data_IF_914594428977
#
_entry.id   IF_914594428977
#
_cell.length_a   1.000
_cell.length_b   1.000
_cell.length_c   1.000
_cell.angle_alpha   90.00
_cell.angle_beta   90.00
_cell.angle_gamma   90.00
#
_symmetry.space_group_name_H-M   'P 1'
#
loop_
_entity.id
_entity.type
_entity.pdbx_description
1 polymer ?
#
# COMPACT_ATOMS: atom_id res chain seq x y z
N UNK A 1 12.91 17.41 -23.48
CA UNK A 1 12.53 16.81 -22.23
C UNK A 1 11.48 15.48 -22.50
N UNK A 2 12.55 14.33 -22.97
CA UNK A 2 11.37 13.03 -23.21
C UNK A 2 12.20 12.43 -21.61
N UNK A 3 10.81 12.80 -20.99
CA UNK A 3 10.33 12.23 -19.75
C UNK A 3 10.01 10.63 -19.70
N UNK A 4 11.22 9.87 -19.29
CA UNK A 4 10.36 8.30 -19.39
C UNK A 4 9.67 7.97 -17.52
N UNK A 5 8.47 8.49 -18.43
CA UNK A 5 7.35 8.39 -17.61
C UNK A 5 7.34 6.41 -16.96
N UNK A 6 8.06 6.05 -15.59
CA UNK A 6 7.69 5.78 -14.55
C UNK A 6 6.16 5.07 -14.36
N UNK A 7 5.01 4.96 -14.84
CA UNK A 7 3.70 4.30 -14.79
C UNK A 7 3.93 3.28 -13.89
N UNK A 8 4.85 3.01 -12.76
CA UNK A 8 4.02 2.01 -12.35
C UNK A 8 2.45 1.97 -12.27
N UNK A 9 1.36 1.53 -12.38
CA UNK A 9 0.40 1.37 -11.69
C UNK A 9 0.28 1.46 -10.68
N UNK A 10 -0.68 2.26 -9.76
CA UNK A 10 -0.57 2.89 -8.45
C UNK A 10 -0.76 2.27 -7.59
N UNK A 11 0.95 1.55 -6.83
CA UNK A 11 0.96 0.14 -6.46
C UNK A 11 0.72 1.15 -5.12
N UNK A 12 0.07 -0.11 -4.04
CA UNK A 12 -0.60 0.56 -3.11
C UNK A 12 0.25 0.16 -1.65
N UNK A 13 0.27 0.89 -0.92
CA UNK A 13 0.67 1.86 -0.11
C UNK A 13 1.53 0.67 0.73
N UNK A 14 1.22 -0.84 0.64
CA UNK A 14 1.83 -1.72 1.41
C UNK A 14 3.42 -1.39 0.64
N UNK A 15 3.34 -1.66 -0.81
CA UNK A 15 5.09 -2.01 -1.42
C UNK A 15 5.79 -0.48 -1.82
N UNK A 16 4.64 0.44 -2.18
CA UNK A 16 4.99 1.95 -2.67
C UNK A 16 6.00 2.98 -1.69
N UNK A 17 6.94 2.81 -1.76
CA UNK A 17 8.20 3.83 -0.75
C UNK A 17 8.48 5.03 -1.57
N UNK A 18 9.21 4.57 -2.99
CA UNK A 18 9.46 6.28 -3.95
C UNK A 18 8.93 5.84 -5.16
N UNK A 19 8.39 7.16 -5.78
CA UNK A 19 7.90 7.65 -7.22
C UNK A 19 8.67 8.56 -7.53
N UNK A 20 8.50 9.02 -8.21
CA UNK A 20 9.77 10.04 -9.18
C UNK A 20 9.87 10.29 -10.86
N UNK A 21 10.11 11.32 -11.42
CA UNK A 21 10.74 11.47 -12.70
C UNK A 21 11.90 10.88 -13.03
N UNK A 22 12.43 10.46 -13.94
CA UNK A 22 13.56 10.09 -14.57
C UNK A 22 14.13 10.94 -16.46
N UNK A 23 14.89 11.76 -16.27
CA UNK A 23 15.64 11.78 -17.70
C UNK A 23 17.13 11.22 -17.69
N UNK A 24 16.44 10.18 -18.53
CA UNK A 24 17.70 9.41 -19.47
C UNK A 24 18.61 9.93 -20.05
N UNK A 25 19.34 11.35 -19.95
CA UNK A 25 19.95 11.92 -20.44
C UNK A 25 20.32 11.96 -22.03
N UNK A 26 19.70 11.55 -22.81
CA UNK A 26 19.37 11.68 -24.42
C UNK A 26 19.36 13.12 -24.42
N UNK A 27 18.83 14.44 -23.93
CA UNK A 27 18.67 15.68 -24.49
C UNK A 27 20.22 16.63 -23.48
N UNK A 28 21.00 15.86 -22.22
CA UNK A 28 21.71 16.50 -21.90
C UNK A 28 23.18 16.34 -22.71
N UNK A 29 24.20 17.95 -22.38
CA UNK A 29 24.79 17.72 -23.24
C UNK A 29 26.28 16.61 -22.98
N UNK A 30 26.57 15.97 -21.85
CA UNK A 30 27.64 15.19 -20.93
C UNK A 30 26.84 13.74 -21.24
N UNK A 31 25.23 13.32 -21.35
CA UNK A 31 24.27 12.41 -21.08
C UNK A 31 24.18 11.97 -19.81
N UNK A 32 24.31 12.92 -18.73
CA UNK A 32 24.00 12.57 -17.69
C UNK A 32 22.59 12.69 -17.28
N UNK A 33 22.27 11.19 -16.63
CA UNK A 33 20.51 11.11 -16.24
C UNK A 33 20.15 11.69 -14.85
N UNK A 34 19.11 12.79 -14.58
CA UNK A 34 18.44 13.05 -13.64
C UNK A 34 17.48 12.14 -13.20
N UNK A 35 17.25 12.29 -11.41
CA UNK A 35 15.83 11.42 -11.04
C UNK A 35 15.98 12.64 -9.80
N UNK A 36 14.10 12.55 -9.56
CA UNK A 36 13.30 13.19 -8.50
C UNK A 36 12.98 12.80 -8.20
N UNK A 37 12.33 12.14 -6.98
CA UNK A 37 12.00 11.23 -6.06
C UNK A 37 11.30 11.71 -4.67
N UNK A 38 9.85 11.54 -4.81
CA UNK A 38 9.26 11.71 -3.83
C UNK A 38 9.73 10.32 -2.57
N UNK A 39 10.56 10.61 -1.71
CA UNK A 39 11.18 9.36 -0.56
C UNK A 39 9.96 9.34 0.27
N UNK A 40 8.33 8.32 0.41
CA UNK A 40 7.93 8.44 1.79
C UNK A 40 8.78 7.71 2.32
N UNK A 41 9.32 8.24 3.66
CA UNK A 41 10.03 7.31 5.09
C UNK A 41 8.86 6.79 5.66
N UNK A 42 7.90 7.44 5.73
CA UNK A 42 7.06 6.95 6.30
C UNK A 42 5.17 6.90 5.68
N UNK A 43 4.34 6.71 6.31
CA UNK A 43 3.16 6.57 5.76
C UNK A 43 1.99 6.42 6.62
N UNK A 44 2.56 6.37 7.86
CA UNK A 44 1.94 6.26 9.36
C UNK A 44 0.90 7.36 9.59
N UNK A 45 1.08 8.15 8.89
CA UNK A 45 -0.37 9.42 9.15
C UNK A 45 -1.00 9.76 8.44
N UNK A 46 -0.64 8.71 7.19
CA UNK A 46 -1.91 8.70 6.17
C UNK A 46 -2.81 7.53 6.83
N UNK A 47 -3.68 7.63 5.07
CA UNK A 47 -5.20 6.77 5.39
C UNK A 47 -5.50 5.76 4.61
N UNK A 48 -6.51 4.72 5.04
CA UNK A 48 -6.46 3.94 3.92
C UNK A 48 -6.46 2.40 5.00
N UNK A 49 -4.76 2.63 5.10
CA UNK A 49 -3.69 1.35 5.22
C UNK A 49 -3.17 0.69 3.97
N UNK A 50 -2.72 -0.66 4.33
CA UNK A 50 -1.82 -0.91 3.38
C UNK A 50 -2.41 -0.96 1.78
N UNK A 51 -3.54 -1.25 1.77
CA UNK A 51 -4.24 -1.82 0.32
C UNK A 51 -5.04 -0.55 -0.54
N UNK A 52 -4.81 0.84 -0.07
CA UNK A 52 -4.99 2.26 -0.56
C UNK A 52 -3.74 2.71 -1.40
N UNK A 53 -4.13 3.26 -2.37
CA UNK A 53 -2.89 3.73 -3.90
C UNK A 53 -4.00 4.75 -4.54
N UNK A 54 -2.68 5.54 -5.03
CA UNK A 54 -3.65 7.22 -5.31
C UNK A 54 -2.46 7.22 -6.49
N UNK A 55 -2.79 8.42 -6.56
CA UNK A 55 -2.09 9.33 -8.17
C UNK A 55 -0.74 9.22 -7.78
N UNK A 56 0.42 9.22 -8.48
CA UNK A 56 1.90 9.33 -8.03
C UNK A 56 2.93 10.41 -8.83
N UNK A 57 2.44 9.92 -10.48
CA UNK A 57 3.02 10.49 -11.44
C UNK A 57 2.05 10.51 -12.91
N UNK A 58 1.83 12.08 -13.08
CA UNK A 58 1.55 12.05 -14.39
C UNK A 58 1.59 13.18 -14.96
N UNK A 59 3.09 13.81 -15.13
CA UNK A 59 3.60 15.03 -15.68
C UNK A 59 3.67 16.01 -14.53
N UNK A 60 3.40 15.22 -13.17
CA UNK A 60 3.25 15.98 -12.32
C UNK A 60 4.01 15.10 -11.08
N UNK A 61 4.66 15.25 -10.20
CA UNK A 61 5.15 14.47 -8.73
C UNK A 61 4.36 14.57 -8.00
N UNK A 62 3.57 13.88 -7.28
CA UNK A 62 2.72 13.94 -6.60
C UNK A 62 2.72 13.56 -5.20
N UNK A 63 2.43 13.73 -3.73
CA UNK A 63 2.42 12.94 -2.99
C UNK A 63 0.56 13.18 -2.46
N UNK A 64 -0.01 12.38 -2.60
CA UNK A 64 -1.44 12.18 -2.14
C UNK A 64 -1.54 11.33 -0.92
N UNK A 65 -2.06 12.52 0.33
CA UNK A 65 -1.82 11.52 1.59
C UNK A 65 -3.01 11.68 1.58
N UNK A 66 -4.63 12.03 1.07
CA UNK A 66 -5.60 12.25 1.48
C UNK A 66 -6.48 12.05 -0.02
N UNK A 67 -7.48 11.42 -0.46
CA UNK A 67 -8.48 11.51 -1.36
C UNK A 67 -9.62 10.64 -1.16
N UNK A 68 -10.30 11.12 -2.20
CA UNK A 68 -11.61 10.11 -2.19
C UNK A 68 -11.84 8.72 -3.01
N UNK A 69 -10.53 8.78 -3.68
CA UNK A 69 -10.28 7.62 -4.86
C UNK A 69 -10.69 6.32 -4.54
N UNK A 70 -11.46 5.79 -5.47
CA UNK A 70 -11.68 4.25 -5.50
C UNK A 70 -13.27 4.55 -3.95
N UNK A 71 -13.55 5.53 -3.97
CA UNK A 71 -14.31 5.60 -2.88
C UNK A 71 -13.64 5.66 -1.54
N UNK A 72 -12.66 5.75 -1.21
CA UNK A 72 -12.48 5.89 0.17
C UNK A 72 -13.23 7.31 1.00
N UNK A 73 -13.52 6.90 2.22
CA UNK A 73 -13.83 7.89 3.02
C UNK A 73 -12.46 9.08 3.37
N UNK A 74 -12.80 10.27 3.46
CA UNK A 74 -11.51 11.50 3.69
C UNK A 74 -12.40 12.28 5.33
N UNK A 75 -11.38 12.45 5.45
CA UNK A 75 -11.55 12.90 7.68
C UNK A 75 -12.53 14.30 7.26
N UNK A 76 -13.56 14.45 8.04
CA UNK A 76 -14.18 15.57 8.30
C UNK A 76 -13.35 16.81 8.41
N UNK A 77 -13.12 17.64 7.39
CA UNK A 77 -12.83 19.22 7.58
C UNK A 77 -13.42 19.89 8.15
N UNK A 78 -15.31 19.74 7.84
CA UNK A 78 -15.85 20.74 8.58
C UNK A 78 -15.43 22.14 9.51
N UNK A 79 -14.68 21.63 10.43
CA UNK A 79 -14.07 22.83 11.01
C UNK A 79 -12.85 22.68 11.43
N UNK A 80 -12.31 21.94 10.39
CA UNK A 80 -10.84 21.54 10.31
C UNK A 80 -10.32 20.56 11.30
N UNK A 81 -8.92 20.19 10.91
CA UNK A 81 -8.26 19.41 12.10
C UNK A 81 -6.58 19.73 12.38
N UNK A 82 -6.41 19.18 13.45
CA UNK A 82 -4.86 19.56 13.69
C UNK A 82 -3.66 18.30 12.99
N UNK A 83 -3.10 17.98 12.53
CA UNK A 83 -2.11 17.10 11.98
C UNK A 83 -1.15 17.26 11.44
N UNK A 84 0.06 16.84 11.49
CA UNK A 84 0.93 16.53 10.34
C UNK A 84 1.31 15.68 9.83
N UNK A 85 1.68 15.09 8.52
CA UNK A 85 1.37 14.22 7.53
C UNK A 85 2.82 13.86 7.09
N UNK A 86 3.43 12.43 7.13
CA UNK A 86 4.94 12.37 6.76
C UNK A 86 5.87 11.99 8.27
N UNK A 87 7.61 12.03 7.99
CA UNK A 87 8.01 12.65 7.01
C UNK A 87 7.82 12.21 5.21
N UNK A 88 8.11 13.24 4.36
CA UNK A 88 8.16 12.56 2.93
C UNK A 88 8.83 13.68 2.22
N UNK A 89 10.45 13.43 1.70
CA UNK A 89 10.63 14.69 1.18
C UNK A 89 11.23 14.10 -0.61
N UNK A 90 11.54 15.26 -1.04
CA UNK A 90 12.53 15.17 -2.90
C UNK A 90 13.67 14.96 -2.28
N UNK A 91 13.88 13.73 -3.11
CA UNK A 91 15.46 13.04 -3.46
C UNK A 91 15.86 13.75 -4.99
N UNK A 92 16.45 14.47 -4.96
CA UNK A 92 17.41 14.30 -6.06
C UNK A 92 18.45 13.79 -6.66
N UNK A 93 18.84 13.39 -7.49
CA UNK A 93 20.35 12.11 -7.90
C UNK A 93 20.79 12.85 -9.16
N UNK A 94 21.92 12.67 -9.36
CA UNK A 94 22.59 12.79 -11.06
C UNK A 94 23.06 11.59 -10.87
N UNK A 95 23.17 10.85 -12.64
CA UNK A 95 24.24 9.34 -12.71
C UNK A 95 24.77 9.95 -13.66
N UNK A 96 25.91 9.55 -13.78
CA UNK A 96 26.68 9.80 -15.85
C UNK A 96 25.58 8.58 -16.43
N UNK A 97 26.61 9.20 -17.79
CA UNK A 97 25.85 8.72 -19.07
C UNK A 97 25.67 7.13 -18.70
N UNK A 98 24.20 6.42 -19.74
CA UNK A 98 23.90 5.22 -19.10
C UNK A 98 23.54 4.42 -17.89
N UNK A 99 23.53 5.48 -16.30
CA UNK A 99 22.31 5.28 -15.83
C UNK A 99 21.23 4.77 -15.92
N UNK A 100 20.77 3.74 -15.19
CA UNK A 100 18.72 3.19 -15.58
C UNK A 100 18.42 3.92 -14.55
N UNK A 101 17.17 3.75 -15.02
CA UNK A 101 16.03 4.22 -13.88
C UNK A 101 15.88 3.76 -12.70
N UNK A 102 15.99 2.07 -12.44
CA UNK A 102 16.07 1.70 -11.39
C UNK A 102 17.39 1.82 -10.82
N UNK A 103 18.66 1.81 -11.23
CA UNK A 103 19.77 2.37 -10.42
C UNK A 103 19.40 3.80 -9.78
N UNK A 104 18.47 4.96 -10.62
CA UNK A 104 18.60 5.95 -9.71
C UNK A 104 17.24 5.84 -8.90
N UNK A 105 16.40 5.31 -8.98
CA UNK A 105 15.31 4.76 -7.82
C UNK A 105 15.72 4.20 -6.35
N UNK A 106 16.72 3.30 -7.31
CA UNK A 106 17.75 2.55 -5.68
C UNK A 106 17.95 3.53 -4.90
N UNK A 107 18.78 4.28 -5.49
CA UNK A 107 19.37 5.53 -5.13
C UNK A 107 18.50 5.96 -3.81
N UNK A 108 17.27 6.50 -4.36
CA UNK A 108 16.38 7.54 -3.74
C UNK A 108 15.84 5.65 -2.81
N UNK A 109 15.77 4.60 -2.65
CA UNK A 109 14.64 3.96 -2.56
C UNK A 109 15.14 3.72 -0.64
N UNK A 110 16.84 3.51 -0.98
CA UNK A 110 17.26 3.21 0.40
C UNK A 110 16.94 3.91 1.80
N UNK A 111 16.72 5.27 1.76
CA UNK A 111 15.92 6.27 2.32
C UNK A 111 14.81 5.84 2.91
N UNK A 112 14.11 5.42 2.28
CA UNK A 112 12.64 5.36 2.28
C UNK A 112 12.33 4.71 3.91
N UNK A 113 13.02 4.80 4.59
CA UNK A 113 12.65 4.25 6.20
C UNK A 113 12.13 5.03 6.70
N UNK A 114 11.21 4.75 8.05
CA UNK A 114 11.10 5.21 8.66
C UNK A 114 12.34 5.83 10.10
N UNK A 115 12.76 4.77 10.09
CA UNK A 115 14.39 5.23 10.80
C UNK A 115 15.65 5.84 10.19
N UNK A 116 15.52 5.94 8.68
CA UNK A 116 16.68 6.80 8.31
C UNK A 116 16.27 8.39 8.82
N UNK A 117 17.58 8.69 8.72
CA UNK A 117 17.67 10.61 9.52
C UNK A 117 16.83 10.67 10.74
N UNK A 118 16.49 9.47 11.78
CA UNK A 118 15.91 9.70 12.71
C UNK A 118 15.88 10.59 14.00
N UNK A 119 17.56 11.39 14.18
CA UNK A 119 18.08 11.56 14.62
C UNK A 119 17.69 13.35 14.34
N UNK A 120 17.93 13.40 13.22
CA UNK A 120 17.18 15.15 12.59
C UNK A 120 16.19 14.97 13.06
N UNK A 121 15.18 14.46 12.42
CA UNK A 121 13.78 14.93 13.21
C UNK A 121 13.58 14.93 14.32
N UNK A 122 14.01 14.02 15.24
CA UNK A 122 14.09 14.23 16.54
C UNK A 122 14.87 15.63 16.86
N UNK A 123 15.51 16.38 16.30
CA UNK A 123 16.11 17.32 16.54
C UNK A 123 15.27 18.61 16.41
N UNK A 124 14.96 18.53 15.44
CA UNK A 124 13.42 19.41 15.07
C UNK A 124 11.98 19.37 15.25
N UNK A 125 11.78 18.13 15.99
CA UNK A 125 10.23 17.57 16.89
C UNK A 125 9.53 18.87 17.26
N UNK A 126 10.70 19.86 18.12
CA UNK A 126 10.37 20.94 18.82
C UNK A 126 9.75 21.85 18.40
N UNK A 127 10.08 22.18 16.64
CA UNK A 127 9.84 23.37 15.71
C UNK A 127 8.11 22.54 14.98
N UNK A 128 7.94 21.59 15.09
CA UNK A 128 6.97 20.49 14.18
C UNK A 128 5.64 19.74 14.89
N UNK A 129 4.88 21.09 14.91
CA UNK A 129 3.77 20.39 15.78
C UNK A 129 2.75 18.99 15.53
N UNK A 130 2.23 18.35 16.30
CA UNK A 130 2.06 17.06 16.30
C UNK A 130 2.79 15.94 15.89
N UNK A 131 4.32 16.17 15.19
CA UNK A 131 5.20 15.69 15.29
C UNK A 131 5.87 14.81 16.91
N UNK A 132 5.97 13.16 16.31
CA UNK A 132 6.04 12.29 17.36
C UNK A 132 7.66 12.07 16.97
N UNK A 133 8.61 12.22 18.06
CA UNK A 133 10.30 11.84 18.26
C UNK A 133 10.02 10.26 18.31
N UNK A 134 11.42 9.66 18.11
CA UNK A 134 11.53 8.57 18.85
C UNK A 134 11.03 8.30 19.89
N UNK A 135 11.74 9.15 21.64
CA UNK A 135 11.07 9.00 22.94
C UNK A 135 9.66 8.55 22.92
N UNK A 136 8.82 8.87 21.83
CA UNK A 136 7.26 8.55 22.15
C UNK A 136 7.03 7.58 20.98
N UNK A 137 8.08 6.76 21.03
CA UNK A 137 7.66 5.23 20.01
C UNK A 137 8.49 4.24 20.29
N UNK A 138 7.61 2.88 19.88
CA UNK A 138 8.28 1.84 20.11
C UNK A 138 8.40 1.02 18.96
N UNK A 139 8.30 -0.05 19.35
CA UNK A 139 8.97 -1.53 18.32
C UNK A 139 7.75 -2.54 19.31
N UNK A 140 6.55 -3.05 17.65
CA UNK A 140 5.76 -4.09 18.25
C UNK A 140 6.35 -4.93 17.50
N UNK A 141 6.48 -6.62 18.17
CA UNK A 141 7.22 -7.75 17.54
C UNK A 141 6.08 -8.20 17.67
N UNK A 142 5.67 -9.79 16.47
CA UNK A 142 4.62 -10.83 16.83
C UNK A 142 5.60 -11.71 16.67
N UNK A 143 4.50 -13.22 16.78
CA UNK A 143 4.68 -14.17 16.30
C UNK A 143 3.13 -14.42 15.99
N UNK A 144 2.71 -14.65 14.88
CA UNK A 144 1.85 -15.82 14.12
C UNK A 144 1.58 -16.71 13.53
N UNK A 145 0.99 -17.98 13.90
CA UNK A 145 0.93 -19.40 13.60
C UNK A 145 -0.01 -18.87 12.35
N UNK A 146 0.69 -18.47 11.08
CA UNK A 146 -0.25 -19.02 9.85
C UNK A 146 -0.51 -20.49 9.21
N UNK A 147 -1.76 -20.46 8.05
CA UNK A 147 -2.55 -21.49 8.01
C UNK A 147 -1.29 -21.96 6.90
N UNK A 148 -1.62 -23.38 6.45
CA UNK A 148 -0.44 -23.62 5.21
C UNK A 148 -0.55 -23.12 3.86
N UNK A 149 -1.81 -22.42 3.59
CA UNK A 149 -1.80 -21.95 1.90
C UNK A 149 -1.61 -20.58 2.44
N UNK A 150 -1.37 -19.75 3.29
CA UNK A 150 -1.38 -18.54 3.38
C UNK A 150 0.28 -17.77 2.31
N UNK A 151 -0.19 -16.90 1.90
CA UNK A 151 0.46 -16.15 0.65
C UNK A 151 0.54 -14.78 0.93
N UNK A 152 1.60 -14.03 1.20
CA UNK A 152 2.62 -12.77 0.90
C UNK A 152 1.39 -12.33 2.60
N UNK A 153 1.04 -12.77 4.12
CA UNK A 153 0.77 -12.04 5.09
C UNK A 153 1.73 -11.51 5.86
N UNK A 154 0.54 -10.30 5.82
CA UNK A 154 1.19 -9.00 6.73
C UNK A 154 0.20 -9.07 8.21
N UNK A 155 0.94 -8.43 8.94
CA UNK A 155 0.26 -7.05 10.04
C UNK A 155 0.04 -6.01 9.87
N UNK A 156 -1.28 -5.52 10.41
CA UNK A 156 -1.27 -4.04 10.01
C UNK A 156 -2.05 -3.82 11.83
N UNK A 157 -1.11 -2.27 11.83
CA UNK A 157 -1.94 -2.04 13.35
C UNK A 157 -2.20 -0.30 12.99
N UNK A 158 -3.42 -0.23 13.63
CA UNK A 158 -4.14 0.73 13.20
C UNK A 158 -5.39 1.47 13.86
N UNK A 159 -5.76 2.45 14.04
CA UNK A 159 -6.53 2.66 14.64
C UNK A 159 -7.85 1.42 15.32
N UNK A 160 -7.72 1.57 17.06
CA UNK A 160 -8.34 0.89 17.74
C UNK A 160 -9.86 0.74 17.34
N UNK A 161 -10.33 -0.56 17.59
CA UNK A 161 -12.29 -0.71 17.07
C UNK A 161 -12.34 -0.61 15.83
N UNK A 162 -11.51 -0.02 14.92
CA UNK A 162 -12.12 0.34 13.41
C UNK A 162 -11.38 -0.73 12.67
N UNK A 163 -12.40 -0.63 11.14
CA UNK A 163 -11.40 -1.38 10.03
C UNK A 163 -10.15 -0.67 9.82
N UNK A 164 -9.09 -1.09 9.37
CA UNK A 164 -7.84 -0.59 8.88
C UNK A 164 -7.96 0.44 7.55
N UNK A 165 -9.09 0.43 7.09
CA UNK A 165 -9.26 1.47 5.47
C UNK A 165 -9.76 2.34 5.80
N UNK A 166 -10.62 2.37 7.34
CA UNK A 166 -11.34 3.11 8.25
C UNK A 166 -10.84 4.31 9.40
N UNK A 167 -9.75 4.35 8.90
CA UNK A 167 -8.77 4.59 10.21
C UNK A 167 -9.42 6.56 9.91
N UNK A 168 -9.79 6.90 9.05
CA UNK A 168 -9.84 7.79 8.80
C UNK A 168 -11.08 9.08 9.29
N UNK A 169 -11.83 7.84 10.09
CA UNK A 169 -13.01 8.78 11.10
C UNK A 169 -12.33 9.26 12.37
N UNK A 170 -11.06 8.61 12.70
CA UNK A 170 -10.22 9.30 13.62
C UNK A 170 -9.03 9.89 12.97
N UNK A 171 -9.09 11.57 13.12
CA UNK A 171 -8.14 12.78 12.28
C UNK A 171 -6.78 12.33 13.09
N UNK A 172 -6.74 11.50 14.16
CA UNK A 172 -5.59 11.61 14.82
C UNK A 172 -5.35 10.23 15.03
N UNK A 173 -5.82 9.26 13.95
CA UNK A 173 -5.02 8.06 13.71
C UNK A 173 -3.64 7.88 13.09
N UNK A 174 -3.12 6.69 13.25
CA UNK A 174 -2.09 6.20 12.88
C UNK A 174 -2.26 4.77 12.02
N UNK A 175 -1.53 4.45 11.45
CA UNK A 175 -1.48 2.99 10.67
C UNK A 175 0.01 2.79 10.55
N UNK A 176 0.55 1.15 10.48
CA UNK A 176 1.44 0.49 10.16
C UNK A 176 1.14 -0.52 9.71
N UNK A 177 2.18 -1.20 8.95
CA UNK A 177 2.04 -2.55 9.01
C UNK A 177 3.54 -3.15 8.44
N UNK A 178 3.74 -4.48 8.67
CA UNK A 178 4.95 -5.03 8.20
C UNK A 178 4.55 -6.55 7.65
N UNK A 179 5.30 -6.93 6.63
CA UNK A 179 5.34 -8.49 6.51
C UNK A 179 5.44 -9.27 7.55
N UNK A 180 5.13 -10.76 6.98
CA UNK A 180 5.25 -11.76 8.17
C UNK A 180 6.28 -12.45 7.47
N UNK A 181 7.09 -12.97 8.41
CA UNK A 181 7.94 -14.03 7.70
C UNK A 181 6.75 -15.44 7.43
N UNK A 182 6.51 -15.98 6.13
CA UNK A 182 6.01 -17.18 6.26
C UNK A 182 6.66 -18.41 6.77
N UNK A 183 8.14 -18.60 7.07
CA UNK A 183 8.41 -19.76 7.53
C UNK A 183 8.02 -19.76 8.94
N UNK A 184 8.42 -18.63 9.91
CA UNK A 184 8.28 -18.64 10.93
C UNK A 184 7.10 -17.69 11.95
N UNK A 185 6.17 -17.14 11.16
CA UNK A 185 5.39 -16.76 11.31
C UNK A 185 6.04 -14.70 12.49
N UNK A 186 6.73 -14.54 12.04
CA UNK A 186 8.07 -13.17 12.69
C UNK A 186 7.45 -12.26 12.16
N UNK A 187 6.95 -10.76 12.56
CA UNK A 187 7.08 -9.81 12.23
C UNK A 187 7.45 -9.17 13.17
N UNK A 188 8.12 -7.73 12.79
CA UNK A 188 8.44 -6.33 13.44
C UNK A 188 8.37 -5.56 12.47
N UNK A 189 7.18 -4.34 13.26
CA UNK A 189 6.94 -3.46 13.24
C UNK A 189 8.00 -2.04 14.00
N UNK A 190 9.01 -1.30 13.31
CA UNK A 190 9.33 -0.20 14.30
C UNK A 190 9.03 0.94 14.16
N UNK A 191 9.65 1.61 15.60
CA UNK A 191 8.71 2.76 15.18
C UNK A 191 6.96 3.32 15.54
N UNK A 192 6.62 2.57 16.06
CA UNK A 192 5.11 2.30 15.90
C UNK A 192 5.18 3.60 17.08
N UNK A 193 4.37 4.53 17.51
CA UNK A 193 3.84 5.75 18.06
C UNK A 193 3.26 4.57 19.14
N UNK A 194 3.24 5.27 20.74
CA UNK A 194 3.21 4.36 21.77
C UNK A 194 1.09 4.85 22.22
N UNK A 195 1.03 3.69 22.04
CA UNK A 195 -0.91 3.72 21.99
C UNK A 195 -1.17 2.54 22.40
N UNK A 196 -2.89 2.54 21.86
CA UNK A 196 -3.63 0.75 21.87
C UNK A 196 -3.88 1.23 20.27
N UNK A 197 -3.99 -0.06 19.33
CA UNK A 197 -4.03 -0.35 18.46
C UNK A 197 -5.06 -1.81 18.31
N UNK A 198 -5.38 -1.66 17.02
CA UNK A 198 -6.28 -2.97 16.66
C UNK A 198 -4.95 -3.28 15.38
N UNK A 199 -4.61 -4.85 16.19
CA UNK A 199 -3.95 -5.45 14.90
C UNK A 199 -4.62 -6.14 14.20
N UNK A 200 -4.92 -6.16 12.80
CA UNK A 200 -5.20 -6.76 11.53
C UNK A 200 -4.44 -7.50 10.75
N UNK A 201 -4.34 -8.89 11.01
CA UNK A 201 -3.36 -9.90 9.91
C UNK A 201 -4.64 -10.12 8.83
N UNK A 202 -4.30 -10.48 7.70
CA UNK A 202 -4.26 -10.56 6.56
C UNK A 202 -3.50 -11.18 5.47
N UNK A 203 -3.79 -12.27 4.50
CA UNK A 203 -2.77 -12.97 3.97
C UNK A 203 -3.77 -13.35 3.14
N UNK A 204 -3.13 -13.35 1.76
CA UNK A 204 -4.09 -14.25 0.16
C UNK A 204 -3.88 -15.59 0.37
N UNK A 205 -4.92 -16.19 -0.13
CA UNK A 205 -5.70 -17.60 -0.19
C UNK A 205 -6.21 -18.02 0.40
N UNK A 206 -6.21 -16.85 2.13
CA UNK A 206 -6.69 -17.52 3.59
C UNK A 206 -8.35 -16.24 3.29
N UNK A 207 -9.17 -16.95 3.85
CA UNK A 207 -10.67 -16.32 3.81
C UNK A 207 -10.94 -15.10 5.18
N UNK A 208 -11.24 -14.08 4.99
CA UNK A 208 -11.46 -13.54 5.89
C UNK A 208 -10.00 -12.53 6.65
N UNK A 209 -10.14 -12.02 7.42
CA UNK A 209 -9.15 -11.32 8.47
C UNK A 209 -9.18 -11.70 10.19
N UNK A 210 -7.26 -12.07 10.74
CA UNK A 210 -7.51 -11.91 12.05
C UNK A 210 -7.78 -10.52 12.60
N UNK A 211 -8.57 -10.19 13.57
CA UNK A 211 -8.38 -8.80 14.29
C UNK A 211 -8.75 -9.18 15.45
N UNK A 212 -7.26 -8.14 16.51
CA UNK A 212 -7.18 -8.21 17.88
C UNK A 212 -7.35 -6.72 18.02
N UNK A 213 -8.13 -5.96 19.07
CA UNK A 213 -8.33 -4.47 19.47
C UNK A 213 -7.27 -4.56 21.00
N UNK A 214 -6.83 -3.46 21.18
CA UNK A 214 -5.84 -3.45 22.33
C UNK A 214 -4.43 -3.73 22.21
N UNK A 215 -4.15 -3.89 21.06
CA UNK A 215 -2.72 -3.88 21.45
C UNK A 215 -1.74 -2.96 21.73
N UNK A 216 -0.93 -2.94 22.79
CA UNK A 216 -0.68 -1.31 23.69
C UNK A 216 0.89 -1.60 23.10
N UNK A 217 1.40 -0.37 22.59
CA UNK A 217 2.67 -0.09 21.84
C UNK A 217 2.85 1.00 23.20
N UNK A 218 4.52 0.75 23.91
CA UNK A 218 5.07 1.80 24.77
C UNK A 218 6.14 2.19 23.84
N UNK A 219 6.46 3.61 24.59
CA UNK A 219 7.97 4.04 24.50
C UNK A 219 9.13 3.28 24.48
N UNK A 220 10.31 3.03 23.78
CA UNK A 220 11.54 2.30 24.02
C UNK A 220 11.39 1.16 24.59
N UNK A 221 10.11 0.14 24.43
CA UNK A 221 10.14 -0.85 24.36
C UNK A 221 9.72 -2.04 23.67
N UNK A 222 10.36 -3.22 23.37
CA UNK A 222 9.94 -4.51 22.45
C UNK A 222 8.77 -5.02 22.86
N UNK A 223 7.58 -4.88 22.74
CA UNK A 223 6.58 -5.12 22.88
C UNK A 223 6.53 -6.57 21.93
N UNK A 224 6.20 -7.94 22.65
CA UNK A 224 6.32 -9.27 22.01
C UNK A 224 4.89 -9.80 22.08
N UNK A 225 3.98 -9.60 21.00
CA UNK A 225 2.39 -10.16 20.77
C UNK A 225 2.64 -11.67 20.83
N UNK A 226 1.51 -12.66 21.10
CA UNK A 226 1.59 -13.97 20.32
C UNK A 226 -0.21 -13.82 19.71
N UNK A 227 0.12 -14.66 19.24
CA UNK A 227 -1.19 -14.28 18.03
C UNK A 227 -1.35 -15.93 17.18
N UNK A 228 -2.40 -16.22 16.75
CA UNK A 228 -2.80 -17.09 16.08
C UNK A 228 -3.87 -17.05 14.62
N UNK A 229 -4.12 -17.03 13.63
CA UNK A 229 -4.82 -17.10 12.62
C UNK A 229 -5.21 -18.67 12.21
N UNK A 230 -6.81 -17.92 12.75
CA UNK A 230 -7.63 -19.53 12.41
C UNK A 230 -8.01 -19.45 11.40
N UNK A 231 -8.27 -20.91 10.72
CA UNK A 231 -9.39 -20.51 9.68
C UNK A 231 -10.63 -20.20 10.44
N UNK A 232 -12.34 -19.23 9.59
CA UNK A 232 -13.07 -18.81 10.12
C UNK A 232 -14.28 -20.43 10.00
N UNK A 233 -14.10 -20.23 11.29
CA UNK A 233 -15.61 -21.55 10.87
C UNK A 233 -16.81 -21.14 10.47
N UNK A 234 -16.90 -21.91 8.68
CA UNK A 234 -17.65 -21.64 7.70
C UNK A 234 -19.38 -21.05 8.40
N UNK A 235 -19.59 -19.83 8.32
CA UNK A 235 -21.01 -19.46 7.89
C UNK A 235 -21.95 -20.65 7.19
N UNK A 236 -22.92 -21.06 7.72
CA UNK A 236 -23.62 -22.47 7.05
C UNK A 236 -24.06 -21.65 5.71
N UNK A 237 -23.82 -22.38 4.80
CA UNK A 237 -24.85 -22.80 3.74
C UNK A 237 -25.63 -21.51 2.75
N UNK A 238 -23.90 -21.46 1.62
CA UNK A 238 -24.23 -21.42 0.25
C UNK A 238 -23.13 -22.60 -0.39
N UNK A 239 -23.34 -23.80 -0.12
CA UNK A 239 -22.14 -24.79 -1.25
C UNK A 239 -22.38 -24.28 -2.58
N UNK A 240 -21.84 -23.13 -2.69
CA UNK A 240 -21.22 -23.39 -4.30
C UNK A 240 -20.04 -23.06 -3.97
N UNK A 241 -19.23 -24.62 -4.92
CA UNK A 241 -17.76 -24.38 -4.70
C UNK A 241 -17.53 -23.04 -5.53
N UNK A 242 -16.95 -22.19 -5.36
CA UNK A 242 -16.57 -21.00 -5.93
C UNK A 242 -14.67 -21.34 -5.08
N UNK A 243 -14.21 -22.05 -6.01
CA UNK A 243 -12.75 -22.28 -5.60
C UNK A 243 -12.02 -20.67 -5.76
N UNK A 244 -11.91 -20.30 -4.44
CA UNK A 244 -10.76 -19.49 -4.10
C UNK A 244 -10.94 -18.17 -5.56
N UNK A 245 -11.56 -17.35 -5.52
CA UNK A 245 -11.59 -16.18 -6.19
C UNK A 245 -10.40 -15.60 -6.18
N UNK A 246 -9.67 -15.48 -6.40
CA UNK A 246 -7.79 -14.89 -6.34
C UNK A 246 -8.77 -13.45 -7.28
N UNK A 247 -9.16 -12.51 -6.87
CA UNK A 247 -9.65 -11.22 -7.54
C UNK A 247 -8.55 -10.38 -7.87
N UNK A 248 -7.47 -11.40 -7.83
CA UNK A 248 -6.37 -10.10 -8.66
C UNK A 248 -6.00 -10.72 -9.81
N UNK A 249 -6.68 -11.71 -9.91
CA UNK A 249 -5.96 -12.09 -12.16
C UNK A 249 -7.21 -11.17 -12.71
N UNK A 250 -7.46 -9.93 -13.16
CA UNK A 250 -7.75 -9.55 -14.56
C UNK A 250 -7.49 -10.31 -15.36
N UNK A 251 -8.36 -10.39 -16.69
CA UNK A 251 -7.77 -10.78 -17.78
C UNK A 251 -6.81 -9.65 -18.66
N UNK A 252 -7.36 -8.51 -18.30
CA UNK A 252 -5.73 -7.25 -18.47
C UNK A 252 -4.88 -7.57 -17.85
N UNK A 253 -3.43 -8.04 -18.08
CA UNK A 253 -2.49 -7.92 -17.57
C UNK A 253 -2.12 -6.58 -17.25
N UNK A 254 -2.29 -5.57 -18.07
CA UNK A 254 -2.10 -4.25 -17.69
C UNK A 254 -2.76 -3.75 -16.85
N UNK A 255 -2.75 -3.05 -15.65
CA UNK A 255 -4.04 -2.49 -14.66
C UNK A 255 -3.96 -1.27 -15.14
N UNK A 256 -2.55 -1.13 -16.03
CA UNK A 256 -2.03 0.54 -16.27
C UNK A 256 -3.33 1.27 -17.51
N UNK A 257 -3.78 0.69 -18.13
CA UNK A 257 -4.82 0.97 -19.39
C UNK A 257 -5.91 1.32 -19.05
N UNK A 258 -6.79 2.13 -19.27
CA UNK A 258 -8.25 2.72 -19.48
C UNK A 258 -9.12 1.41 -19.89
N UNK A 259 -9.68 1.37 -19.26
CA UNK A 259 -10.33 -0.18 -19.62
C UNK A 259 -11.63 -0.75 -20.77
N UNK A 260 -12.09 1.58 -21.04
CA UNK A 260 -12.31 1.26 -22.29
C UNK A 260 -11.87 1.31 -23.79
N UNK A 261 -10.17 1.38 -23.16
CA UNK A 261 -8.99 1.21 -24.55
C UNK A 261 -9.39 -0.37 -25.09
N UNK A 262 -10.30 -1.29 -23.95
CA UNK A 262 -10.77 -2.69 -24.79
C UNK A 262 -12.47 -2.61 -25.12
N UNK A 263 -12.53 -3.11 -26.39
CA UNK A 263 -13.94 -3.31 -27.06
C UNK A 263 -14.03 -5.25 -26.51
N UNK A 264 -14.31 -5.21 -25.05
CA UNK A 264 -14.35 -6.30 -24.33
C UNK A 264 -15.05 -7.79 -25.55
N UNK A 265 -16.14 -7.29 -25.96
CA UNK A 265 -16.88 -8.51 -27.42
C UNK A 265 -15.69 -9.00 -28.22
N UNK A 266 -15.04 -8.04 -28.73
CA UNK A 266 -13.87 -8.40 -29.98
C UNK A 266 -12.67 -8.74 -29.62
N UNK A 267 -12.25 -7.90 -28.42
CA UNK A 267 -10.76 -8.34 -27.96
C UNK A 267 -10.68 -9.36 -26.97
N UNK A 268 -11.62 -10.10 -26.90
CA UNK A 268 -11.85 -11.85 -26.16
C UNK A 268 -13.39 -12.34 -26.86
N UNK A 269 -13.22 -12.58 -27.79
CA UNK A 269 -13.82 -13.10 -28.44
C UNK A 269 -14.89 -14.62 -28.18
N UNK A 270 -13.73 -15.23 -27.54
CA UNK A 270 -13.63 -16.62 -26.61
C UNK A 270 -14.34 -16.91 -25.82
N UNK A 271 -14.83 -16.00 -24.85
CA UNK A 271 -15.31 -15.94 -23.25
C UNK A 271 -16.32 -16.82 -23.55
N UNK A 272 -15.98 -17.90 -22.52
CA UNK A 272 -16.94 -19.04 -22.21
C UNK A 272 -17.88 -18.32 -21.20
N UNK A 273 -19.21 -18.77 -20.82
CA UNK A 273 -19.70 -19.19 -20.09
C UNK A 273 -19.42 -19.84 -18.90
N UNK A 274 -19.10 -18.95 -17.30
CA UNK A 274 -19.17 -19.72 -16.37
C UNK A 274 -19.78 -20.88 -16.10
N UNK A 275 -19.53 -22.34 -16.87
CA UNK A 275 -20.52 -23.24 -16.27
C UNK A 275 -19.99 -24.03 -15.57
N UNK A 276 -20.51 -23.51 -14.34
CA UNK A 276 -20.21 -24.54 -13.23
C UNK A 276 -18.96 -25.47 -13.02
N UNK A 277 -18.82 -26.67 -12.65
CA UNK A 277 -18.07 -28.05 -12.80
C UNK A 277 -17.34 -28.14 -14.35
N UNK A 278 -16.27 -27.39 -14.39
CA UNK A 278 -15.54 -27.33 -15.39
C UNK A 278 -14.81 -26.20 -16.03
N UNK A 279 -15.18 -25.05 -15.64
CA UNK A 279 -14.43 -23.42 -15.58
C UNK A 279 -13.47 -23.34 -14.75
N UNK A 280 -12.43 -22.59 -15.48
CA UNK A 280 -11.28 -22.12 -14.52
C UNK A 280 -11.44 -20.59 -14.16
N UNK A 281 -12.49 -20.82 -13.24
CA UNK A 281 -12.98 -18.74 -12.27
C UNK A 281 -11.69 -18.35 -12.84
N UNK A 282 -10.48 -18.59 -12.68
CA UNK A 282 -9.47 -17.77 -12.84
C UNK A 282 -9.19 -17.16 -14.02
N UNK A 283 -9.99 -17.45 -14.68
CA UNK A 283 -9.73 -16.73 -16.50
C UNK A 283 -10.70 -17.27 -17.59
N UNK A 284 -12.16 -17.68 -16.85
CA UNK A 284 -12.80 -17.55 -17.42
C UNK A 284 -14.18 -16.47 -17.19
N UNK A 285 -14.13 -16.13 -15.44
CA UNK A 285 -14.86 -14.75 -14.80
C UNK A 285 -14.15 -13.64 -15.58
N UNK A 286 -15.24 -12.77 -16.21
CA UNK A 286 -14.97 -11.63 -16.31
C UNK A 286 -15.43 -10.96 -15.26
N UNK A 287 -14.49 -10.36 -14.08
CA UNK A 287 -14.74 -9.85 -13.02
C UNK A 287 -15.94 -8.42 -13.12
N UNK A 288 -15.55 -8.06 -14.02
CA UNK A 288 -16.13 -6.37 -14.47
C UNK A 288 -16.97 -6.58 -15.91
N UNK A 289 -18.00 -6.39 -15.44
CA UNK A 289 -19.49 -6.35 -16.28
C UNK A 289 -19.74 -5.05 -16.37
N UNK A 290 -20.14 -4.82 -17.59
CA UNK A 290 -20.81 -3.08 -17.77
C UNK A 290 -22.27 -3.55 -18.35
N UNK A 291 -23.54 -2.63 -18.08
CA UNK A 291 -24.62 -2.69 -18.28
C UNK A 291 -24.91 -1.36 -19.79
N UNK A 292 -23.80 -0.55 -19.67
CA UNK A 292 -23.75 0.71 -21.04
C UNK A 292 -22.07 0.63 -21.38
N UNK A 293 -22.12 1.23 -22.32
CA UNK A 293 -20.90 1.52 -22.87
C UNK A 293 -20.63 3.24 -23.38
N UNK A 294 -19.45 3.97 -22.71
CA UNK A 294 -19.69 5.57 -22.75
C UNK A 294 -19.03 5.59 -23.30
N UNK A 295 -18.74 5.16 -24.87
CA UNK A 295 -18.03 5.07 -25.37
C UNK A 295 -16.00 5.26 -25.23
N UNK A 296 -14.94 5.47 -26.56
CA UNK A 296 -14.03 5.09 -26.47
C UNK A 296 -13.35 6.55 -26.19
N UNK A 297 -12.29 6.75 -25.24
CA UNK A 297 -10.98 7.59 -24.74
C UNK A 297 -10.00 8.12 -26.20
N UNK A 298 -10.37 9.15 -26.46
CA UNK A 298 -9.26 9.56 -27.66
C UNK A 298 -8.09 9.86 -27.12
#
# INVERSE_FOLDING_TARGET
LTTSLSIHSPDIWRDHRVHGLFADGSTSPDGSTYGAWVVMNTVDTYFGGPKNSDLVVDGILYNYIVSNHHGNGTPNITNGFDRTFGPAYHHFNKGPAGTTLEESREDALQYASPEWNAEFYDSIAVYVPNYVPTSGRGTWKGSIRLPRDAKKPIAILTQNKADFQDNVIDTKAYQYWADIDPSSGAVQIPRVKAGAYRLTVYAEGIFGHFTQDNIVVKPGEDGIHQGSMGRPRAVASIAMAMSVIQLTRCILKNTVIYWAAYDYPTDFPKRRPVQGRGSDVAKDLNYVHWSVFGGYAD
#
